data_IF_915210737912
#
_entry.id   IF_915210737912
#
_cell.length_a   1.000
_cell.length_b   1.000
_cell.length_c   1.000
_cell.angle_alpha   90.00
_cell.angle_beta   90.00
_cell.angle_gamma   90.00
#
_symmetry.space_group_name_H-M   'P 1'
#
loop_
_entity.id
_entity.type
_entity.pdbx_description
1 polymer ?
#
# COMPACT_ATOMS: atom_id res chain seq x y z
N UNK A 1 18.51 -10.02 4.74
CA UNK A 1 17.71 -8.78 5.46
C UNK A 1 17.73 -7.35 4.39
N UNK A 2 18.89 -7.43 4.04
CA UNK A 2 18.53 -5.57 2.81
C UNK A 2 17.44 -6.27 1.86
N UNK A 3 17.25 -7.24 0.97
CA UNK A 3 16.25 -7.82 0.36
C UNK A 3 14.75 -7.43 0.96
N UNK A 4 14.59 -7.77 2.59
CA UNK A 4 13.05 -7.48 2.83
C UNK A 4 12.86 -6.00 2.89
N UNK A 5 14.13 -4.98 3.24
CA UNK A 5 13.39 -3.54 3.30
C UNK A 5 13.82 -3.09 1.89
N UNK A 6 14.15 -3.30 1.36
CA UNK A 6 13.85 -2.83 -0.59
C UNK A 6 12.68 -3.59 -1.04
N UNK A 7 11.70 -4.45 -0.73
CA UNK A 7 10.33 -4.81 -1.15
C UNK A 7 9.74 -3.69 -0.41
N UNK A 8 9.66 -3.15 1.11
CA UNK A 8 8.56 -2.39 1.57
C UNK A 8 7.93 -1.32 0.62
N UNK A 9 8.72 -0.37 -0.32
CA UNK A 9 8.49 0.31 -0.88
C UNK A 9 7.47 0.34 -2.43
N UNK A 10 8.06 -1.57 -2.69
CA UNK A 10 6.92 -2.02 -3.81
C UNK A 10 6.10 -2.26 -3.34
N UNK A 11 6.09 -3.22 -2.41
CA UNK A 11 4.73 -3.55 -1.24
C UNK A 11 3.37 -2.05 -1.33
N UNK A 12 4.45 -1.22 -0.38
CA UNK A 12 3.74 0.16 -0.65
C UNK A 12 2.92 0.45 -1.77
N UNK A 13 4.02 0.89 -2.94
CA UNK A 13 3.30 1.21 -4.01
C UNK A 13 2.04 0.24 -4.70
N UNK A 14 2.37 -0.99 -4.72
CA UNK A 14 1.41 -1.67 -5.18
C UNK A 14 0.27 -1.57 -4.58
N UNK A 15 -0.03 -1.47 -3.00
CA UNK A 15 -0.96 -1.47 -2.31
C UNK A 15 -1.95 -0.23 -2.82
N UNK A 16 -0.92 0.74 -2.89
CA UNK A 16 -1.94 1.97 -2.97
C UNK A 16 -2.29 1.92 -4.50
N UNK A 17 -1.74 1.24 -5.79
CA UNK A 17 -2.30 1.60 -7.04
C UNK A 17 -3.83 0.61 -6.59
N UNK A 18 -3.48 -0.55 -5.84
CA UNK A 18 -4.92 -1.44 -5.92
C UNK A 18 -5.57 -1.08 -5.08
N UNK A 19 -5.67 -0.49 -4.16
CA UNK A 19 -6.55 -0.30 -3.25
C UNK A 19 -7.24 1.57 -3.37
N UNK A 20 -6.50 2.43 -4.83
CA UNK A 20 -6.95 2.74 -5.56
C UNK A 20 -8.32 3.23 -6.25
N UNK A 21 -7.92 1.92 -6.64
CA UNK A 21 -8.94 1.48 -8.26
C UNK A 21 -10.18 0.33 -7.30
N UNK A 22 -9.28 -0.02 -6.60
CA UNK A 22 -11.06 -0.83 -5.80
C UNK A 22 -11.71 0.18 -4.87
N UNK A 23 -10.83 1.28 -3.63
CA UNK A 23 -11.77 2.02 -3.46
C UNK A 23 -12.53 2.87 -3.82
N UNK A 24 -12.22 4.01 -4.91
CA UNK A 24 -12.53 4.17 -5.80
C UNK A 24 -13.89 3.28 -6.72
N UNK A 25 -14.18 2.55 -6.76
CA UNK A 25 -15.07 1.82 -7.21
C UNK A 25 -16.66 1.17 -5.98
N UNK A 26 -16.18 1.56 -5.11
CA UNK A 26 -16.65 1.60 -3.34
C UNK A 26 -16.65 0.15 -2.99
N UNK A 27 -15.50 -0.63 -3.52
CA UNK A 27 -15.17 -1.93 -2.52
C UNK A 27 -14.45 -1.17 -1.20
N UNK A 28 -15.20 -1.32 -0.50
CA UNK A 28 -14.89 -1.22 1.10
C UNK A 28 -15.08 -2.13 2.18
N UNK A 29 -14.21 -2.57 3.30
CA UNK A 29 -14.29 -3.59 3.80
C UNK A 29 -13.98 -4.71 3.86
N UNK A 30 -14.43 -6.11 4.30
CA UNK A 30 -14.08 -7.52 3.78
C UNK A 30 -12.69 -7.75 4.23
N UNK A 31 -12.51 -8.92 3.34
CA UNK A 31 -11.24 -9.71 3.97
C UNK A 31 -10.01 -8.36 2.77
N UNK A 32 -10.16 -7.51 2.44
CA UNK A 32 -9.44 -6.53 2.18
C UNK A 32 -9.12 -5.67 3.05
N UNK A 33 -10.30 -5.63 3.18
CA UNK A 33 -10.48 -3.94 4.28
C UNK A 33 -9.71 -2.75 3.96
N UNK A 34 -10.18 -2.39 2.92
CA UNK A 34 -9.86 -1.31 2.19
C UNK A 34 -10.74 0.26 2.81
N UNK A 35 -9.96 0.98 3.42
CA UNK A 35 -10.27 2.34 3.60
C UNK A 35 -9.40 3.25 3.12
N UNK A 36 -9.97 5.06 3.58
CA UNK A 36 -9.37 6.07 3.13
C UNK A 36 -8.61 6.50 4.28
N UNK A 37 -7.84 6.75 4.32
CA UNK A 37 -6.65 8.08 5.11
C UNK A 37 -6.43 9.37 4.49
N UNK A 38 -7.09 9.91 5.42
CA UNK A 38 -7.02 11.54 5.33
C UNK A 38 -5.66 11.54 5.70
N UNK A 39 -4.50 12.45 5.41
CA UNK A 39 -3.44 13.10 5.58
C UNK A 39 -3.80 15.14 5.56
N UNK A 40 -3.86 15.00 6.91
CA UNK A 40 -3.41 16.50 6.88
C UNK A 40 -2.45 17.59 8.06
N UNK A 41 -1.84 17.73 7.25
CA UNK A 41 -0.51 18.68 7.72
C UNK A 41 -0.10 19.96 7.63
N UNK A 42 -1.16 20.84 8.76
CA UNK A 42 -1.48 21.91 8.27
C UNK A 42 0.10 22.69 8.66
N UNK A 43 1.20 22.65 9.31
CA UNK A 43 2.31 23.39 9.29
C UNK A 43 3.03 23.29 7.68
N UNK A 44 2.62 22.38 6.69
CA UNK A 44 2.99 22.26 5.18
C UNK A 44 1.93 22.87 4.32
N UNK A 45 0.81 23.29 4.82
CA UNK A 45 -0.09 23.57 3.94
C UNK A 45 -0.62 21.64 2.68
N UNK A 46 -0.35 20.60 3.47
CA UNK A 46 -0.71 19.30 2.70
C UNK A 46 -1.85 18.71 3.37
N UNK A 47 -2.82 18.72 2.27
CA UNK A 47 -3.93 18.23 2.67
C UNK A 47 -3.95 16.73 1.25
N UNK A 48 -4.48 16.02 1.83
CA UNK A 48 -4.46 14.72 0.79
C UNK A 48 -5.16 13.46 1.04
N UNK A 49 -5.91 13.20 0.50
CA UNK A 49 -6.81 11.79 0.65
C UNK A 49 -5.91 10.67 0.28
N UNK A 50 -5.91 9.37 0.62
CA UNK A 50 -5.79 7.89 -0.27
C UNK A 50 -6.26 6.48 0.35
N UNK A 51 -6.43 5.97 -0.44
CA UNK A 51 -7.04 4.74 -0.06
C UNK A 51 -5.86 3.28 0.45
N UNK A 52 -5.78 3.02 1.39
CA UNK A 52 -5.08 1.61 2.11
C UNK A 52 -5.63 0.75 2.54
N UNK A 53 -4.64 -0.33 2.31
CA UNK A 53 -4.83 -1.97 3.01
C UNK A 53 -3.93 -2.27 3.79
N UNK A 54 -4.11 -3.17 5.04
CA UNK A 54 -2.87 -3.59 5.19
C UNK A 54 -2.71 -4.88 5.17
N UNK A 55 -3.46 -5.61 4.44
CA UNK A 55 -4.24 -7.22 3.93
C UNK A 55 -3.20 -7.10 2.30
N UNK A 56 -3.38 -6.23 1.91
CA UNK A 56 -2.45 -5.65 0.29
C UNK A 56 -1.27 -5.75 0.61
N UNK A 57 -1.15 -4.77 1.77
CA UNK A 57 0.67 -4.07 1.89
C UNK A 57 0.95 -5.33 2.27
N UNK A 58 1.02 -6.52 3.22
CA UNK A 58 1.38 -7.80 3.60
C UNK A 58 1.61 -8.28 2.34
N UNK A 59 0.79 -8.15 1.65
CA UNK A 59 0.68 -9.64 0.40
C UNK A 59 1.48 -9.02 -0.44
N UNK A 60 1.80 -7.63 -1.45
CA UNK A 60 2.12 -7.26 -1.82
C UNK A 60 3.97 -7.00 -1.38
N UNK A 61 4.39 -6.86 -0.38
CA UNK A 61 5.34 -7.02 0.07
C UNK A 61 5.97 -8.12 0.11
N UNK A 62 5.26 -9.17 1.07
CA UNK A 62 5.80 -10.40 0.84
C UNK A 62 6.49 -11.06 -0.88
N UNK A 63 4.98 -10.66 -1.94
CA UNK A 63 5.48 -11.27 -3.21
C UNK A 63 6.75 -9.95 -3.73
N UNK A 64 6.67 -8.99 -3.27
CA UNK A 64 7.93 -8.07 -3.69
C UNK A 64 9.47 -8.53 -3.69
N UNK A 65 8.90 -9.20 -1.70
CA UNK A 65 10.35 -9.95 -1.22
C UNK A 65 11.05 -10.82 -2.12
N UNK A 66 10.34 -11.55 -2.62
CA UNK A 66 10.11 -12.52 -2.97
C UNK A 66 10.76 -12.41 -4.89
N UNK A 67 10.15 -11.98 -5.52
CA UNK A 67 10.81 -10.79 -6.29
C UNK A 67 12.26 -10.45 -6.32
N UNK A 68 12.55 -9.59 -5.44
CA UNK A 68 14.31 -9.17 -5.11
C UNK A 68 15.08 -9.97 -4.82
N UNK A 69 14.42 -11.26 -3.97
CA UNK A 69 15.18 -12.73 -3.56
C UNK A 69 15.61 -13.13 -4.81
N UNK A 70 15.00 -13.24 -5.96
CA UNK A 70 15.08 -13.55 -7.28
C UNK A 70 16.29 -13.47 -7.95
N UNK A 71 16.23 -11.85 -7.94
CA UNK A 71 16.79 -10.69 -8.83
C UNK A 71 18.45 -10.87 -7.79
N UNK A 72 18.68 -10.71 -6.34
CA UNK A 72 19.97 -10.63 -5.85
C UNK A 72 20.84 -11.71 -6.34
#
# INVERSE_FOLDING_TARGET
MIAFFKAVPFGALLTILIALFMGSGGATGGMLEIFRVDVYFPEYGIDFDFYWSWMLFIGGTMLAFFIVLMLD
#
